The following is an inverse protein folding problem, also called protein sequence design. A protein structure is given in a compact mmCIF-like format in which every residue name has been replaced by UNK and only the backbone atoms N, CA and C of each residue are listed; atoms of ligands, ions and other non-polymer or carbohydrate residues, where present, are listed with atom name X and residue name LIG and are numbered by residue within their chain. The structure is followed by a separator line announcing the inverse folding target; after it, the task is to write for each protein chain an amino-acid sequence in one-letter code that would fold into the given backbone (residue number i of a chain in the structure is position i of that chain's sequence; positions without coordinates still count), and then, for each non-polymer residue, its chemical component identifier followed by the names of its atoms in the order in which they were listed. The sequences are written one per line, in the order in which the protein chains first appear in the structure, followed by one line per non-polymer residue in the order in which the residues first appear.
data_IF_488543340038
#
_entry.id   IF_488543340038
#
_cell.length_a   1.000
_cell.length_b   1.000
_cell.length_c   1.000
_cell.angle_alpha   90.00
_cell.angle_beta   90.00
_cell.angle_gamma   90.00
#
_symmetry.space_group_name_H-M   'P 1'
#
loop_
_entity.id
_entity.type
_entity.pdbx_description
1 polymer ?
#
# COMPACT_ATOMS: atom_id res chain seq x y z
N UNK A 1 9.54 -1.67 -12.47
CA UNK A 1 8.34 -2.35 -11.29
C UNK A 1 7.59 -0.97 -10.72
N UNK A 2 6.42 -0.94 -10.46
CA UNK A 2 5.66 0.47 -10.20
C UNK A 2 5.15 -0.72 -8.40
N UNK A 3 4.90 0.45 -7.73
CA UNK A 3 4.70 -0.12 -6.23
C UNK A 3 3.96 1.41 -6.38
N UNK A 4 2.64 0.71 -5.13
CA UNK A 4 1.79 1.71 -4.54
C UNK A 4 2.12 1.58 -3.19
N UNK A 5 2.36 2.94 -2.66
CA UNK A 5 2.31 3.13 -0.93
C UNK A 5 1.47 4.05 -0.98
N UNK A 6 0.62 3.08 0.45
CA UNK A 6 -0.63 3.24 1.12
C UNK A 6 0.10 3.89 2.30
N UNK A 7 0.54 5.37 2.54
CA UNK A 7 1.06 5.69 4.61
C UNK A 7 0.11 7.07 4.61
N UNK A 8 -0.15 7.09 5.96
CA UNK A 8 -0.56 8.40 6.03
C UNK A 8 -0.19 9.60 6.77
N UNK A 9 1.47 8.78 7.72
CA UNK A 9 2.59 9.61 8.45
C UNK A 9 3.34 9.89 6.84
N UNK A 10 3.83 11.37 7.06
CA UNK A 10 4.68 12.36 5.92
C UNK A 10 6.05 11.69 5.86
N UNK A 11 6.50 11.80 7.20
CA UNK A 11 7.50 11.07 7.61
C UNK A 11 8.40 9.47 7.65
N UNK A 12 7.08 8.55 7.52
CA UNK A 12 7.60 7.36 7.35
C UNK A 12 7.23 7.25 5.76
N UNK A 13 6.20 7.60 4.79
CA UNK A 13 6.04 7.69 3.94
C UNK A 13 6.65 8.27 3.17
N UNK A 14 7.42 9.14 3.10
CA UNK A 14 8.89 10.29 2.33
C UNK A 14 9.54 9.23 2.64
N UNK A 15 10.21 8.41 3.79
CA UNK A 15 11.66 7.85 4.07
C UNK A 15 11.34 6.14 3.17
N UNK A 16 10.20 5.98 3.30
CA UNK A 16 9.98 4.73 2.64
C UNK A 16 10.11 4.99 1.08
N UNK A 17 9.17 5.84 0.74
CA UNK A 17 8.93 6.43 -0.85
C UNK A 17 10.52 6.24 -1.52
N UNK A 18 11.46 7.17 -0.59
CA UNK A 18 13.12 7.81 -0.84
C UNK A 18 13.42 6.35 -0.74
N UNK A 19 13.54 5.53 -0.02
CA UNK A 19 14.48 4.18 -0.45
C UNK A 19 13.88 3.42 -1.14
N UNK A 20 12.82 3.23 -1.68
CA UNK A 20 12.63 2.49 -2.76
C UNK A 20 12.63 2.67 -4.11
N UNK A 21 12.43 4.02 -4.94
CA UNK A 21 12.82 4.87 -5.42
C UNK A 21 14.76 4.92 -5.75
N UNK A 22 15.55 5.02 -4.19
CA UNK A 22 16.49 4.57 -4.93
C UNK A 22 17.14 2.93 -4.94
N UNK A 23 16.25 2.19 -4.68
CA UNK A 23 16.38 1.05 -5.49
C UNK A 23 15.75 0.73 -6.86
N UNK A 24 15.13 1.83 -7.68
CA UNK A 24 15.05 1.92 -9.08
C UNK A 24 13.82 1.67 -8.96
N UNK A 25 12.94 1.57 -7.90
CA UNK A 25 11.36 1.21 -8.43
C UNK A 25 10.80 2.78 -8.49
N UNK A 26 9.97 2.71 -9.38
CA UNK A 26 9.09 3.77 -9.75
C UNK A 26 7.92 4.02 -7.99
N UNK A 27 7.63 4.38 -7.62
CA UNK A 27 6.37 4.87 -6.63
C UNK A 27 5.59 5.60 -6.63
N UNK A 28 3.80 5.40 -6.37
CA UNK A 28 2.78 6.18 -6.05
C UNK A 28 2.98 6.20 -5.04
N UNK A 29 3.34 7.46 -4.16
CA UNK A 29 2.34 7.50 -2.63
C UNK A 29 1.18 8.09 -2.51
N UNK A 30 0.15 7.41 -2.20
CA UNK A 30 -0.93 8.15 -1.77
C UNK A 30 -1.06 7.93 -0.02
N UNK A 31 -1.83 8.64 0.81
CA UNK A 31 -2.18 8.67 2.04
C UNK A 31 -3.69 8.21 2.78
N UNK A 32 -4.56 7.69 1.92
CA UNK A 32 -5.65 7.60 2.30
C UNK A 32 -5.96 6.22 1.57
N UNK A 33 -6.73 5.11 2.25
CA UNK A 33 -7.26 4.25 1.67
C UNK A 33 -8.35 4.50 0.41
N UNK A 34 -8.83 5.36 0.02
CA UNK A 34 -9.49 6.28 -0.95
C UNK A 34 -9.14 6.24 -2.65
N UNK A 35 -7.88 7.07 -2.17
CA UNK A 35 -6.95 7.41 -2.82
C UNK A 35 -6.15 6.11 -3.81
N UNK A 36 -6.00 5.03 -2.19
CA UNK A 36 -5.13 3.83 -3.07
C UNK A 36 -6.15 3.12 -4.16
N UNK A 37 -7.44 3.02 -3.83
CA UNK A 37 -8.35 2.16 -4.77
C UNK A 37 -8.71 3.08 -6.00
N UNK A 38 -8.72 4.23 -6.05
CA UNK A 38 -8.28 4.98 -7.34
C UNK A 38 -7.57 4.55 -8.48
N UNK A 39 -5.78 4.93 -7.22
CA UNK A 39 -5.16 4.81 -8.28
C UNK A 39 -5.19 3.27 -8.67
N UNK A 40 -5.33 2.07 -8.08
CA UNK A 40 -5.02 0.77 -8.31
C UNK A 40 -6.51 0.64 -9.78
N UNK A 41 -7.09 1.48 -10.03
CA UNK A 41 -8.26 1.38 -10.65
C UNK A 41 -7.71 2.02 -12.11
N UNK A 42 -6.89 2.90 -11.63
CA UNK A 42 -6.12 3.35 -13.29
C UNK A 42 -4.81 3.27 -13.53
N UNK A 43 -3.82 2.22 -12.56
CA UNK A 43 -2.70 2.02 -13.36
C UNK A 43 -2.09 0.90 -12.48
N UNK A 44 -1.60 -0.32 -13.61
CA UNK A 44 -1.36 -1.11 -12.51
C UNK A 44 -0.20 -0.99 -11.65
N UNK A 45 -0.22 -1.94 -10.75
CA UNK A 45 0.87 -2.07 -9.90
C UNK A 45 1.60 -3.23 -9.58
N UNK A 46 2.68 -3.40 -9.40
CA UNK A 46 3.55 -5.34 -9.25
C UNK A 46 3.18 -5.15 -8.10
N UNK A 47 3.10 -3.92 -7.03
CA UNK A 47 3.07 -4.25 -5.37
C UNK A 47 2.16 -3.03 -4.74
N UNK A 48 1.44 -3.45 -3.49
CA UNK A 48 0.99 -2.31 -2.69
C UNK A 48 1.49 -2.44 -1.63
N UNK A 49 1.86 -1.46 -0.78
CA UNK A 49 2.68 -1.61 0.65
C UNK A 49 1.19 -0.30 1.27
N UNK A 50 0.56 -1.78 2.39
CA UNK A 50 -0.57 -0.75 2.88
C UNK A 50 -0.26 -1.10 4.42
N UNK A 51 -0.38 0.16 5.16
CA UNK A 51 -0.76 0.65 6.78
C UNK A 51 -1.77 0.02 6.80
N UNK A 52 -1.81 -0.54 7.73
CA UNK A 52 -3.10 -0.88 8.75
C UNK A 52 -4.10 0.36 9.34
N UNK A 53 -3.22 0.91 9.77
CA UNK A 53 -3.49 2.30 10.47
C UNK A 53 -4.16 3.43 9.64
N UNK A 54 -4.66 3.16 8.42
CA UNK A 54 -5.21 4.48 7.73
C UNK A 54 -6.31 5.23 8.11
N UNK A 55 -6.86 6.79 8.66
CA UNK A 55 -7.68 7.50 8.39
C UNK A 55 -8.62 6.86 7.84
N UNK A 56 -9.86 7.09 8.21
CA UNK A 56 -11.31 7.08 7.77
C UNK A 56 -12.08 5.66 7.36
N UNK A 57 -10.60 5.05 6.39
CA UNK A 57 -10.89 3.56 5.90
C UNK A 57 -9.92 2.38 6.53
N UNK A 58 -10.28 2.00 7.32
CA UNK A 58 -9.22 1.09 7.83
C UNK A 58 -8.12 0.50 6.71
N UNK A 59 -7.05 -0.33 7.04
CA UNK A 59 -5.97 -1.30 6.04
C UNK A 59 -6.73 -2.54 5.79
N UNK A 60 -7.56 -3.36 6.26
CA UNK A 60 -8.46 -4.35 6.23
C UNK A 60 -9.56 -4.28 5.45
N UNK A 61 -9.99 -2.78 5.55
CA UNK A 61 -11.07 -2.74 4.86
C UNK A 61 -10.91 -2.23 3.25
N UNK A 62 -9.60 -1.88 3.22
CA UNK A 62 -8.93 -1.34 2.13
C UNK A 62 -8.52 -2.53 1.03
N UNK A 63 -7.79 -3.59 1.93
CA UNK A 63 -7.51 -4.65 1.25
C UNK A 63 -8.60 -5.25 0.61
N UNK A 64 -9.86 -6.17 1.23
CA UNK A 64 -11.03 -6.64 1.10
C UNK A 64 -11.56 -5.96 0.09
N UNK A 65 -11.62 -4.65 -0.33
CA UNK A 65 -12.21 -3.89 -1.48
C UNK A 65 -11.29 -4.20 -2.59
N UNK A 66 -9.81 -3.97 -2.19
CA UNK A 66 -9.06 -4.92 -3.92
C UNK A 66 -9.36 -5.71 -3.81
N UNK A 67 -9.46 -6.75 -3.40
CA UNK A 67 -9.52 -8.10 -3.57
C UNK A 67 -11.63 -8.40 -4.23
N UNK A 68 -12.65 -7.26 -3.95
CA UNK A 68 -13.52 -7.80 -3.85
C UNK A 68 -13.50 -7.09 -6.02
N UNK A 69 -12.68 -6.17 -5.84
CA UNK A 69 -12.48 -5.45 -7.11
C UNK A 69 -11.95 -6.16 -8.05
N UNK A 70 -11.40 -7.99 -7.83
CA UNK A 70 -10.80 -8.65 -8.30
C UNK A 70 -8.97 -8.12 -8.74
N UNK A 71 -9.28 -7.63 -8.40
CA UNK A 71 -7.59 -6.74 -8.67
C UNK A 71 -6.91 -7.80 -7.37
N UNK A 72 -5.60 -8.45 -8.65
CA UNK A 72 -4.76 -9.71 -7.53
C UNK A 72 -3.29 -9.26 -7.21
N UNK A 73 -3.19 -7.84 -7.62
CA UNK A 73 -1.74 -7.13 -6.81
C UNK A 73 -1.60 -7.43 -5.50
N UNK A 74 -0.21 -8.20 -5.56
CA UNK A 74 0.49 -8.45 -4.03
C UNK A 74 0.11 -7.21 -2.86
N UNK A 75 0.37 -7.81 -1.81
CA UNK A 75 -0.22 -6.54 -0.74
C UNK A 75 0.76 -6.72 0.42
N UNK A 76 1.72 -5.48 0.66
CA UNK A 76 2.25 -6.12 2.10
C UNK A 76 1.85 -4.91 2.67
N UNK A 77 1.55 -5.95 3.58
CA UNK A 77 0.79 -5.48 5.11
C UNK A 77 1.43 -4.87 6.43
N UNK A 78 1.29 -3.51 6.69
CA UNK A 78 2.57 -2.76 7.80
C UNK A 78 1.66 -2.99 8.80
N UNK A 79 2.16 -2.43 9.63
CA UNK A 79 1.12 -1.74 10.66
C UNK A 79 2.53 -0.94 11.70
N UNK A 80 2.38 -0.10 12.42
CA UNK A 80 3.45 0.68 13.81
C UNK A 80 3.03 0.15 14.93
N UNK A 81 1.54 -0.25 14.75
CA UNK A 81 1.47 -0.75 16.29
C UNK A 81 2.09 -2.15 16.95
N UNK A 82 2.53 -3.07 15.73
CA UNK A 82 2.57 -4.25 15.49
C UNK A 82 4.14 -4.39 14.78
N UNK A 83 5.23 -4.07 15.40
CA UNK A 83 6.47 -3.95 15.08
C UNK A 83 6.94 -5.56 13.90
N UNK A 84 6.44 -6.57 14.27
CA UNK A 84 6.54 -8.18 13.51
C UNK A 84 6.09 -8.78 12.79
N UNK A 85 4.67 -8.01 12.59
CA UNK A 85 3.75 -8.37 12.10
C UNK A 85 3.82 -8.01 10.34
N UNK A 86 4.71 -8.00 9.56
CA UNK A 86 4.62 -8.11 8.09
C UNK A 86 4.04 -9.36 7.13
N UNK A 87 3.30 -8.88 6.39
CA UNK A 87 2.72 -9.92 5.71
C UNK A 87 2.23 -9.43 4.33
N UNK A 88 2.39 -10.35 3.51
CA UNK A 88 2.66 -10.18 1.63
C UNK A 88 1.17 -11.12 1.96
N UNK A 89 0.53 -10.35 1.10
CA UNK A 89 -1.59 -11.03 0.79
C UNK A 89 -1.34 -11.19 -0.47
N UNK A 90 -1.85 -12.32 -1.01
CA UNK A 90 -2.03 -11.94 -2.57
C UNK A 90 -1.21 -13.19 -3.29
N UNK A 91 -0.43 -14.09 -2.24
CA UNK A 91 1.05 -14.81 -2.82
C UNK A 91 0.26 -15.82 -2.75
N UNK A 92 -0.50 -16.68 -2.17
CA UNK A 92 -0.91 -17.92 -2.06
C UNK A 92 -1.82 -18.44 -2.91
#
# INVERSE_FOLDING_TARGET
MRILLVEDDEMIGEAVADGLKGEGYAVDWVKDGNSAIIALDTTPFSLVILDLGLPGKDGLAVLKEIRFRKNHTPVLVTTARDTVNDRIEGLD
#
